data_IF_948636170187
#
_entry.id   IF_948636170187
#
_cell.length_a   1.000
_cell.length_b   1.000
_cell.length_c   1.000
_cell.angle_alpha   90.00
_cell.angle_beta   90.00
_cell.angle_gamma   90.00
#
_symmetry.space_group_name_H-M   'P 1'
#
loop_
_entity.id
_entity.type
_entity.pdbx_description
1 polymer ?
#
# COMPACT_ATOMS: atom_id res chain seq x y z
N UNK A 1 -6.79 -30.40 16.46
CA UNK A 1 -6.11 -30.34 15.19
C UNK A 1 -4.68 -31.38 15.13
N UNK A 2 -3.70 -31.17 15.98
CA UNK A 2 -2.56 -31.92 16.20
C UNK A 2 -3.07 -33.33 16.56
N UNK A 3 -3.34 -33.76 17.18
CA UNK A 3 -4.65 -35.14 17.32
C UNK A 3 -4.83 -35.85 16.21
N UNK A 4 -5.02 -35.34 14.69
CA UNK A 4 -5.33 -36.03 13.67
C UNK A 4 -4.47 -36.64 12.87
N UNK A 5 -3.65 -35.82 12.99
CA UNK A 5 -2.01 -35.91 11.61
C UNK A 5 -3.03 -35.42 10.22
N UNK A 6 -4.01 -34.64 9.94
CA UNK A 6 -3.86 -34.67 9.24
C UNK A 6 -4.37 -32.69 8.60
N UNK A 7 -3.38 -32.21 9.14
CA UNK A 7 -3.45 -30.84 8.66
C UNK A 7 -1.77 -30.34 8.68
N UNK A 8 -1.04 -30.27 7.34
CA UNK A 8 -0.20 -29.47 7.05
C UNK A 8 1.50 -30.68 7.14
N UNK A 9 1.30 -31.71 6.74
CA UNK A 9 2.21 -32.27 6.62
C UNK A 9 3.50 -31.54 5.58
N UNK A 10 4.36 -31.12 5.96
CA UNK A 10 5.75 -30.42 4.64
C UNK A 10 5.57 -28.96 4.42
N UNK A 11 4.83 -28.44 5.21
CA UNK A 11 4.67 -27.02 5.06
C UNK A 11 5.59 -26.63 6.54
N UNK A 12 6.58 -25.42 6.24
CA UNK A 12 7.05 -24.56 7.47
C UNK A 12 6.01 -23.13 8.08
N UNK A 13 5.99 -23.12 9.25
CA UNK A 13 5.43 -22.27 9.52
C UNK A 13 5.26 -21.07 8.86
N UNK A 14 6.39 -20.66 8.55
CA UNK A 14 6.56 -19.47 7.66
C UNK A 14 5.68 -19.02 5.96
N UNK A 15 5.90 -20.93 5.53
CA UNK A 15 4.98 -21.39 4.21
C UNK A 15 3.84 -20.87 4.51
N UNK A 16 2.99 -21.34 5.67
CA UNK A 16 1.86 -20.54 6.15
C UNK A 16 1.21 -19.71 6.06
N UNK A 17 1.84 -19.03 7.15
CA UNK A 17 1.90 -17.57 7.24
C UNK A 17 1.99 -16.34 5.81
N UNK A 18 2.79 -16.69 4.94
CA UNK A 18 3.37 -16.62 4.05
C UNK A 18 2.11 -16.47 2.97
N UNK A 19 1.48 -17.94 2.41
CA UNK A 19 0.31 -18.09 2.47
C UNK A 19 -1.30 -17.40 2.30
N UNK A 20 -1.37 -17.79 3.64
CA UNK A 20 -2.39 -16.81 4.43
C UNK A 20 -2.24 -15.09 4.27
N UNK A 21 -1.35 -14.82 4.20
CA UNK A 21 -1.14 -13.48 3.72
C UNK A 21 -1.31 -13.36 2.58
N UNK A 22 -0.49 -13.51 1.49
CA UNK A 22 -0.94 -13.32 0.06
C UNK A 22 -2.04 -13.90 -0.31
N UNK A 23 -2.64 -14.95 0.33
CA UNK A 23 -4.30 -15.60 -0.04
C UNK A 23 -5.27 -14.07 0.68
N UNK A 24 -4.98 -13.86 1.33
CA UNK A 24 -5.89 -12.63 2.19
C UNK A 24 -6.15 -11.36 1.29
N UNK A 25 -4.65 -10.88 0.97
CA UNK A 25 -4.56 -10.11 -0.28
C UNK A 25 -5.26 -10.37 -1.65
N UNK A 26 -4.87 -11.43 -2.42
CA UNK A 26 -5.64 -12.05 -3.30
C UNK A 26 -7.21 -11.81 -3.65
N UNK A 27 -7.84 -12.33 -2.06
CA UNK A 27 -9.47 -12.21 -1.82
C UNK A 27 -9.40 -10.53 -1.49
N UNK A 28 -8.40 -10.27 -1.31
CA UNK A 28 -9.49 -8.70 -0.40
C UNK A 28 -9.48 -8.01 -1.87
N UNK A 29 -8.75 -8.41 -3.09
CA UNK A 29 -8.61 -7.38 -4.46
C UNK A 29 -9.42 -8.20 -5.35
N UNK A 30 -9.83 -9.45 -5.18
CA UNK A 30 -10.37 -10.26 -6.16
C UNK A 30 -8.91 -10.41 -7.46
N UNK A 31 -7.92 -10.42 -6.44
CA UNK A 31 -6.86 -10.29 -7.42
C UNK A 31 -5.55 -11.80 -7.03
N UNK A 32 -6.19 -13.25 -7.59
CA UNK A 32 -5.21 -13.96 -7.41
C UNK A 32 -3.70 -14.13 -7.90
N UNK A 33 -3.46 -13.41 -9.23
CA UNK A 33 -1.79 -13.84 -9.42
C UNK A 33 -1.09 -12.39 -8.58
N UNK A 34 -1.72 -11.21 -8.83
CA UNK A 34 -1.08 -9.88 -7.64
C UNK A 34 -0.74 -10.64 -6.40
N UNK A 35 -1.78 -12.10 -5.44
CA UNK A 35 -1.22 -12.46 -4.34
C UNK A 35 -0.03 -12.71 -4.35
N UNK A 36 0.00 -13.74 -5.40
CA UNK A 36 1.13 -14.52 -5.72
C UNK A 36 2.30 -13.67 -5.90
N UNK A 37 2.24 -12.97 -6.79
CA UNK A 37 3.61 -11.80 -6.92
C UNK A 37 3.77 -11.57 -5.92
N UNK A 38 3.01 -10.75 -5.10
CA UNK A 38 3.23 -10.14 -3.29
C UNK A 38 4.08 -11.07 -2.76
N UNK A 39 3.42 -12.35 -2.94
CA UNK A 39 4.17 -13.57 -1.85
C UNK A 39 6.02 -13.45 -2.05
N UNK A 40 6.05 -13.17 -3.42
CA UNK A 40 7.74 -13.65 -3.67
C UNK A 40 8.05 -12.37 -3.86
N UNK A 41 7.58 -11.23 -4.05
CA UNK A 41 7.93 -9.97 -4.35
C UNK A 41 7.93 -8.93 -2.80
N UNK A 42 7.53 -9.21 -2.13
CA UNK A 42 7.45 -8.36 -0.91
C UNK A 42 7.57 -9.57 0.63
N UNK A 43 6.89 -10.22 0.64
CA UNK A 43 6.93 -10.93 1.63
C UNK A 43 8.06 -11.90 1.55
N UNK A 44 8.40 -12.48 0.28
CA UNK A 44 9.79 -13.11 0.03
C UNK A 44 11.45 -12.56 0.31
N UNK A 45 11.40 -10.90 0.63
CA UNK A 45 12.28 -10.71 0.99
C UNK A 45 12.88 -10.65 2.13
N UNK A 46 14.14 -11.23 2.39
CA UNK A 46 15.09 -11.84 3.21
C UNK A 46 14.22 -12.99 4.17
N UNK A 47 13.47 -13.80 3.38
CA UNK A 47 12.68 -15.23 4.11
C UNK A 47 13.58 -16.12 3.00
N UNK A 48 13.98 -17.09 3.74
CA UNK A 48 14.13 -18.53 2.51
C UNK A 48 13.24 -18.85 2.56
N UNK A 49 12.11 -18.69 1.59
CA UNK A 49 10.68 -19.33 1.26
C UNK A 49 11.37 -20.59 0.32
N UNK A 50 10.98 -21.31 0.86
CA UNK A 50 11.00 -22.77 -0.56
C UNK A 50 9.68 -22.30 -1.09
N UNK A 51 9.81 -21.75 -2.54
CA UNK A 51 8.65 -21.71 -3.11
C UNK A 51 8.06 -22.37 -4.14
N UNK A 52 7.44 -22.90 -2.65
CA UNK A 52 6.82 -24.92 -2.72
C UNK A 52 5.73 -24.62 -3.40
N UNK A 53 5.14 -25.49 -4.39
CA UNK A 53 3.63 -25.00 -5.77
C UNK A 53 3.16 -25.31 -4.71
N UNK A 54 2.83 -25.56 -3.26
CA UNK A 54 1.69 -25.61 -2.16
C UNK A 54 1.81 -24.12 -1.95
N UNK A 55 2.17 -23.10 -1.94
CA UNK A 55 2.05 -22.04 -1.26
C UNK A 55 1.16 -21.54 -2.76
N UNK A 56 2.09 -21.28 -3.63
CA UNK A 56 1.01 -20.93 -4.73
C UNK A 56 -0.23 -21.55 -5.15
N UNK A 57 -0.56 -22.77 -5.08
CA UNK A 57 -1.59 -23.41 -5.01
C UNK A 57 -2.84 -22.64 -3.58
N UNK A 58 -2.26 -22.23 -2.46
CA UNK A 58 -3.50 -21.81 -1.32
C UNK A 58 -3.42 -20.50 -1.60
N UNK A 59 -2.51 -19.87 -2.04
CA UNK A 59 -2.73 -18.51 -2.44
C UNK A 59 -4.33 -18.11 -3.56
N UNK A 60 -3.64 -19.22 -5.00
CA UNK A 60 -4.95 -19.23 -5.80
C UNK A 60 -6.07 -19.81 -5.32
N UNK A 61 -5.91 -21.35 -4.63
CA UNK A 61 -7.46 -21.08 -3.99
C UNK A 61 -8.13 -20.44 -3.20
N UNK A 62 -7.91 -19.32 -2.32
CA UNK A 62 -8.28 -17.97 -1.59
C UNK A 62 -8.86 -17.35 -2.71
N UNK A 63 -7.84 -16.96 -3.98
CA UNK A 63 -8.46 -16.34 -4.84
C UNK A 63 -9.30 -16.43 -5.52
N UNK A 64 -9.67 -17.48 -6.25
CA UNK A 64 -10.69 -18.23 -6.77
C UNK A 64 -12.21 -18.70 -6.28
N UNK A 65 -11.76 -18.88 -4.81
CA UNK A 65 -13.06 -18.75 -3.79
C UNK A 65 -13.91 -17.59 -3.89
N UNK A 66 -13.19 -16.92 -3.39
CA UNK A 66 -13.53 -15.34 -3.85
C UNK A 66 -14.35 -15.12 -5.29
N UNK A 67 -13.69 -15.67 -6.13
CA UNK A 67 -14.11 -15.61 -7.61
C UNK A 67 -15.45 -16.40 -7.86
N UNK A 68 -15.71 -17.48 -6.91
CA UNK A 68 -16.68 -18.17 -7.03
C UNK A 68 -18.16 -17.87 -6.37
N UNK A 69 -17.35 -16.92 -5.03
CA UNK A 69 -18.51 -16.19 -4.42
C UNK A 69 -19.12 -14.98 -4.86
N UNK A 70 -17.95 -14.30 -5.06
CA UNK A 70 -18.72 -12.90 -5.66
C UNK A 70 -18.60 -12.69 -7.26
N UNK A 71 -18.04 -13.59 -8.00
CA UNK A 71 -18.40 -13.49 -9.35
C UNK A 71 -16.90 -12.98 -9.83
N UNK A 72 -16.21 -13.04 -11.02
CA UNK A 72 -15.32 -12.74 -11.63
C UNK A 72 -15.55 -10.81 -12.23
N UNK A 73 -15.60 -9.91 -11.53
CA UNK A 73 -15.75 -8.56 -11.84
C UNK A 73 -15.06 -8.34 -11.42
N UNK A 74 -14.04 -7.52 -12.16
CA UNK A 74 -12.71 -6.40 -11.71
C UNK A 74 -13.22 -5.43 -11.05
N UNK A 75 -12.49 -5.06 -9.66
CA UNK A 75 -12.70 -4.06 -8.50
C UNK A 75 -13.06 -2.73 -9.56
N UNK A 76 -12.65 -2.48 -10.59
CA UNK A 76 -12.24 -1.23 -11.14
C UNK A 76 -12.72 -1.45 -12.64
N UNK A 77 -13.28 -0.47 -12.86
CA UNK A 77 -13.81 -0.04 -14.38
C UNK A 77 -12.04 -0.82 -15.35
N UNK A 78 -12.88 -1.25 -17.02
CA UNK A 78 -11.88 -1.48 -17.53
C UNK A 78 -11.97 -0.37 -18.37
N UNK A 79 -10.16 -0.23 -18.26
CA UNK A 79 -9.58 0.79 -19.12
C UNK A 79 -10.68 0.21 -21.01
N UNK A 80 -10.78 1.33 -21.60
CA UNK A 80 -11.55 1.09 -23.27
C UNK A 80 -10.59 1.75 -24.08
N UNK A 81 -9.21 2.45 -23.88
CA UNK A 81 -8.86 3.57 -24.33
C UNK A 81 -7.26 2.71 -25.64
N UNK A 82 -7.36 3.49 -26.64
CA UNK A 82 -6.37 3.09 -27.91
C UNK A 82 -5.41 2.05 -27.02
N UNK A 83 -4.93 2.31 -26.11
CA UNK A 83 -3.99 1.70 -25.27
C UNK A 83 -2.68 2.41 -26.30
N UNK A 84 -2.16 3.17 -26.55
CA UNK A 84 -1.38 3.74 -26.80
C UNK A 84 -0.22 4.67 -25.82
N UNK A 85 0.36 4.21 -25.13
CA UNK A 85 0.96 4.99 -24.15
C UNK A 85 2.23 5.86 -24.41
N UNK A 86 1.75 7.24 -24.71
CA UNK A 86 3.12 7.92 -25.06
C UNK A 86 4.13 7.84 -24.29
N UNK A 87 5.48 7.01 -24.21
CA UNK A 87 6.71 7.87 -23.34
C UNK A 87 6.62 7.96 -22.34
N UNK A 88 6.80 9.73 -23.35
CA UNK A 88 6.95 10.53 -22.13
C UNK A 88 5.73 10.80 -21.01
N UNK A 89 4.76 10.35 -21.29
CA UNK A 89 3.85 10.41 -20.47
C UNK A 89 4.15 9.49 -18.89
N UNK A 90 4.30 7.98 -19.48
CA UNK A 90 5.08 7.17 -18.73
C UNK A 90 5.83 7.44 -17.62
N UNK A 91 7.04 8.11 -18.29
CA UNK A 91 7.94 8.81 -17.50
C UNK A 91 7.72 9.83 -16.50
N UNK A 92 6.88 10.74 -17.08
CA UNK A 92 6.27 11.16 -15.91
C UNK A 92 5.23 11.71 -14.86
N UNK A 93 4.22 10.11 -15.36
CA UNK A 93 3.52 9.27 -14.18
C UNK A 93 4.93 8.60 -13.35
N UNK A 94 5.42 8.10 -13.44
CA UNK A 94 6.86 7.31 -12.70
C UNK A 94 7.24 8.36 -12.15
N UNK A 95 7.97 9.51 -12.69
CA UNK A 95 8.48 10.49 -11.73
C UNK A 95 7.77 11.16 -10.50
N UNK A 96 6.23 11.72 -11.32
CA UNK A 96 5.93 12.29 -9.95
C UNK A 96 5.21 11.30 -9.15
N UNK A 97 5.05 10.12 -9.13
CA UNK A 97 4.45 9.20 -8.27
C UNK A 97 5.63 8.95 -7.59
N UNK A 98 6.88 8.70 -7.94
CA UNK A 98 7.66 7.99 -7.19
C UNK A 98 8.43 9.19 -6.55
N UNK A 99 7.98 10.53 -6.69
CA UNK A 99 8.48 11.46 -5.51
C UNK A 99 7.49 11.78 -4.52
N UNK A 100 5.95 12.02 -4.96
CA UNK A 100 5.17 11.70 -4.31
C UNK A 100 4.74 10.33 -3.15
N UNK A 101 5.15 9.29 -3.58
CA UNK A 101 5.06 8.03 -3.04
C UNK A 101 6.39 7.64 -2.24
N UNK A 102 7.66 8.12 -2.08
CA UNK A 102 8.66 8.32 -1.49
C UNK A 102 8.45 9.16 -0.50
N UNK A 103 7.61 10.48 -0.72
CA UNK A 103 7.07 11.61 0.31
C UNK A 103 6.36 10.64 1.37
N UNK A 104 5.58 10.22 1.34
CA UNK A 104 4.50 9.04 1.49
C UNK A 104 5.39 8.17 2.41
N UNK A 105 6.18 7.61 1.66
CA UNK A 105 6.61 6.09 2.58
C UNK A 105 7.37 7.13 3.84
N UNK A 106 8.29 8.06 3.41
CA UNK A 106 9.70 8.29 4.56
C UNK A 106 8.02 9.23 5.94
N UNK A 107 7.30 9.76 5.00
CA UNK A 107 6.26 10.14 6.35
C UNK A 107 5.70 9.62 7.43
N UNK A 108 5.20 8.35 6.87
CA UNK A 108 5.11 7.00 7.15
C UNK A 108 5.90 6.57 8.45
N UNK A 109 6.75 6.02 7.85
CA UNK A 109 8.28 5.75 8.69
C UNK A 109 8.86 6.57 9.36
N UNK A 110 8.38 7.91 9.58
CA UNK A 110 9.51 8.61 10.83
C UNK A 110 8.01 9.10 11.50
N UNK A 111 6.38 8.82 11.33
CA UNK A 111 5.42 9.61 11.66
C UNK A 111 5.56 10.80 12.49
N UNK A 112 4.42 10.84 13.19
CA UNK A 112 4.64 12.65 13.54
C UNK A 112 5.65 12.78 14.72
N UNK A 113 5.76 12.02 15.62
CA UNK A 113 7.07 13.09 16.43
C UNK A 113 8.17 12.57 15.53
N UNK A 114 8.48 12.04 14.88
CA UNK A 114 9.90 12.02 13.75
C UNK A 114 9.68 13.92 12.94
N UNK A 115 9.13 14.39 12.84
CA UNK A 115 8.91 15.91 12.21
C UNK A 115 8.52 16.68 13.49
N UNK A 116 8.04 16.36 14.60
CA UNK A 116 7.73 17.69 15.52
C UNK A 116 9.10 17.92 16.26
N UNK A 117 9.11 19.13 16.62
CA UNK A 117 10.33 19.28 17.48
C UNK A 117 10.82 18.54 19.04
N UNK A 118 12.05 18.27 19.33
CA UNK A 118 12.31 17.65 20.22
C UNK A 118 11.51 17.95 21.94
N UNK A 119 11.24 19.28 21.95
CA UNK A 119 10.76 20.10 23.13
C UNK A 119 8.40 19.67 23.50
N UNK A 120 7.85 19.41 21.82
CA UNK A 120 6.90 19.14 21.64
C UNK A 120 6.54 17.46 21.71
N UNK A 121 7.75 16.11 21.81
CA UNK A 121 7.71 15.22 21.74
C UNK A 121 7.41 14.29 22.53
N UNK A 122 7.81 14.63 23.64
CA UNK A 122 7.05 14.85 25.21
C UNK A 122 6.02 14.80 25.27
N UNK A 123 4.89 15.94 25.15
CA UNK A 123 3.71 16.65 25.68
C UNK A 123 2.79 15.45 24.55
N UNK A 124 3.07 15.64 23.50
CA UNK A 124 2.13 14.79 22.24
C UNK A 124 2.36 13.35 22.70
N UNK A 125 3.23 12.40 23.27
CA UNK A 125 3.57 10.86 23.75
C UNK A 125 2.52 11.42 24.94
N UNK A 126 2.35 12.11 25.84
CA UNK A 126 1.50 12.12 27.28
C UNK A 126 0.50 12.41 26.56
N UNK A 127 -0.39 12.94 25.87
CA UNK A 127 -1.92 13.20 25.49
C UNK A 127 -2.36 12.49 24.51
N UNK A 128 -2.00 11.39 23.75
CA UNK A 128 -2.79 10.65 22.64
C UNK A 128 -4.17 10.91 22.33
N UNK A 129 -4.98 10.88 23.35
CA UNK A 129 -6.14 11.16 22.90
C UNK A 129 -6.28 12.89 22.14
N UNK A 130 -6.07 14.17 22.67
CA UNK A 130 -5.98 15.08 22.64
C UNK A 130 -4.94 15.07 20.62
N UNK A 131 -4.35 14.42 20.68
CA UNK A 131 -3.49 14.50 19.46
C UNK A 131 -4.14 13.54 18.49
N UNK A 132 -4.62 12.76 18.54
CA UNK A 132 -5.96 12.09 17.97
C UNK A 132 -6.95 12.81 17.42
N UNK A 133 -7.88 13.84 18.21
CA UNK A 133 -8.81 14.35 18.24
C UNK A 133 -8.56 15.33 17.27
N UNK A 134 -7.05 16.46 17.66
CA UNK A 134 -6.37 17.68 16.48
C UNK A 134 -6.40 16.68 15.38
N UNK A 135 -5.51 15.44 15.11
CA UNK A 135 -5.72 15.21 13.95
C UNK A 135 -6.85 14.60 13.31
N UNK A 136 -8.35 14.20 14.17
CA UNK A 136 -9.15 14.26 13.71
C UNK A 136 -9.87 15.48 12.54
N UNK A 137 -9.89 16.37 13.74
CA UNK A 137 -10.14 17.44 13.56
C UNK A 137 -9.99 18.13 11.66
N UNK A 138 -8.37 18.20 11.84
CA UNK A 138 -7.50 18.19 10.52
C UNK A 138 -8.13 16.93 8.90
N UNK A 139 -8.11 15.64 9.13
CA UNK A 139 -9.26 14.87 8.20
C UNK A 139 -10.12 15.62 8.13
N UNK A 140 -11.37 16.07 9.02
CA UNK A 140 -12.49 16.37 8.85
C UNK A 140 -12.39 18.04 7.96
N UNK A 141 -11.57 18.89 8.41
CA UNK A 141 -11.53 19.74 7.60
C UNK A 141 -10.93 19.63 6.11
N UNK A 142 -9.75 18.53 5.85
CA UNK A 142 -9.41 18.04 4.77
C UNK A 142 -10.97 17.75 3.74
N UNK A 143 -11.30 16.74 4.42
CA UNK A 143 -12.30 16.01 3.71
C UNK A 143 -13.60 16.90 3.72
N UNK A 144 -14.26 17.75 4.21
CA UNK A 144 -15.12 19.07 3.44
C UNK A 144 -14.57 20.22 2.22
N UNK A 145 -13.00 19.94 2.45
CA UNK A 145 -12.50 20.95 1.66
C UNK A 145 -12.29 20.35 0.26
N UNK A 146 -12.53 18.78 0.41
CA UNK A 146 -12.12 17.55 -0.93
C UNK A 146 -13.84 17.08 -1.54
N UNK A 147 -14.62 18.24 -0.88
CA UNK A 147 -16.24 17.08 -1.33
C UNK A 147 -16.45 15.95 -0.65
N UNK A 148 -15.58 15.36 0.38
CA UNK A 148 -15.61 13.96 0.71
C UNK A 148 -14.40 13.00 0.05
N UNK A 149 -14.21 13.32 -1.09
CA UNK A 149 -13.08 12.33 -1.73
C UNK A 149 -12.10 11.93 -0.99
N UNK A 150 -11.44 12.62 -0.24
CA UNK A 150 -10.25 11.96 0.69
C UNK A 150 -10.54 10.94 1.75
N UNK A 151 -11.97 11.10 1.98
CA UNK A 151 -12.46 9.51 3.43
C UNK A 151 -12.69 8.45 2.37
N UNK A 152 -12.93 7.39 3.56
CA UNK A 152 -12.60 5.89 2.95
C UNK A 152 -11.64 5.67 2.27
N UNK A 153 -12.05 4.59 1.73
CA UNK A 153 -11.34 3.40 0.78
C UNK A 153 -10.54 4.37 -0.84
N UNK A 154 -11.65 5.44 -0.99
CA UNK A 154 -11.44 6.21 -2.51
C UNK A 154 -11.90 5.47 -3.39
N UNK A 155 -12.39 4.24 -3.54
CA UNK A 155 -12.40 3.20 -4.68
C UNK A 155 -13.47 4.40 -5.88
N UNK A 156 -15.01 4.69 -5.25
CA UNK A 156 -15.43 6.05 -6.17
C UNK A 156 -14.28 7.13 -7.32
N UNK A 157 -12.88 7.39 -6.18
CA UNK A 157 -12.27 8.76 -7.32
C UNK A 157 -11.56 7.61 -7.91
N UNK A 158 -11.01 6.24 -7.87
CA UNK A 158 -10.34 5.76 -8.84
C UNK A 158 -10.95 5.29 -9.77
N UNK A 159 -12.65 4.71 -9.75
CA UNK A 159 -13.36 4.46 -10.99
C UNK A 159 -13.60 5.90 -11.31
N UNK A 160 -13.93 6.94 -10.79
CA UNK A 160 -14.55 8.07 -11.84
C UNK A 160 -12.88 8.64 -12.95
N UNK A 161 -11.83 8.52 -12.36
CA UNK A 161 -10.28 8.84 -12.64
C UNK A 161 -10.24 7.79 -13.67
N UNK A 162 -10.27 6.58 -13.97
CA UNK A 162 -10.33 5.58 -14.75
C UNK A 162 -11.53 5.70 -15.79
N UNK A 163 -12.47 5.97 -15.35
CA UNK A 163 -13.57 6.66 -16.49
C UNK A 163 -13.42 8.13 -16.96
N UNK A 164 -12.57 8.68 -16.84
CA UNK A 164 -12.32 10.36 -17.22
C UNK A 164 -13.00 11.19 -17.02
N UNK A 165 -13.64 11.11 -15.60
CA UNK A 165 -14.31 11.81 -14.79
C UNK A 165 -13.06 12.66 -13.94
N UNK A 166 -12.90 14.36 -14.52
CA UNK A 166 -12.44 15.12 -13.56
C UNK A 166 -12.34 15.05 -11.86
N UNK A 167 -11.63 14.92 -11.45
CA UNK A 167 -11.45 15.05 -9.80
C UNK A 167 -11.44 16.76 -9.52
N UNK A 168 -12.60 16.89 -9.30
CA UNK A 168 -12.82 18.10 -8.36
C UNK A 168 -12.66 18.16 -6.44
N UNK A 169 -11.85 18.77 -5.54
CA UNK A 169 -10.86 19.97 -6.66
C UNK A 169 -9.64 19.18 -7.06
N UNK A 170 -9.41 20.28 -8.14
CA UNK A 170 -7.41 20.10 -7.92
C UNK A 170 -6.87 20.16 -7.27
N UNK A 171 -6.25 19.20 -7.07
CA UNK A 171 -5.46 17.84 -5.83
C UNK A 171 -5.95 17.46 -4.86
N UNK A 172 -6.87 16.53 -5.35
CA UNK A 172 -7.67 15.35 -4.53
C UNK A 172 -6.35 14.48 -4.37
N UNK A 173 -5.78 14.30 -5.31
CA UNK A 173 -4.33 12.99 -4.90
C UNK A 173 -3.44 13.80 -3.73
N UNK A 174 -2.45 14.71 -3.76
CA UNK A 174 -2.15 15.07 -2.56
C UNK A 174 -3.24 15.02 -1.27
N UNK A 175 -4.25 15.89 -1.70
CA UNK A 175 -5.13 15.91 -0.55
C UNK A 175 -5.59 14.32 0.26
N UNK A 176 -5.75 13.28 -0.25
CA UNK A 176 -5.57 12.00 -0.07
C UNK A 176 -4.45 11.33 0.46
N UNK A 177 -3.31 11.90 -0.05
CA UNK A 177 -1.64 11.24 0.46
C UNK A 177 -1.70 11.97 1.99
N UNK A 178 -2.13 13.21 2.23
CA UNK A 178 -2.07 14.16 3.33
C UNK A 178 -3.40 13.24 4.22
N UNK A 179 -4.49 13.10 4.22
CA UNK A 179 -5.67 12.32 4.39
C UNK A 179 -4.94 11.12 5.30
N UNK A 180 -4.58 10.30 4.48
CA UNK A 180 -4.10 8.63 4.49
C UNK A 180 -2.71 9.22 5.80
N UNK A 181 -1.82 10.14 5.41
CA UNK A 181 -0.64 10.21 6.46
C UNK A 181 -1.28 10.66 7.86
N UNK A 182 -1.93 11.78 7.97
CA UNK A 182 -2.88 12.22 8.91
C UNK A 182 -3.32 10.51 9.74
N UNK A 183 -4.10 10.12 9.11
CA UNK A 183 -4.91 8.86 9.62
C UNK A 183 -3.61 7.96 10.09
N UNK A 184 -2.96 7.76 9.42
CA UNK A 184 -1.85 6.61 10.25
C UNK A 184 -0.95 7.09 11.16
N UNK A 185 -1.19 8.47 11.44
CA UNK A 185 -0.05 8.99 12.25
C UNK A 185 -1.39 9.40 13.82
N UNK A 186 -2.38 8.70 13.76
CA UNK A 186 -3.19 8.72 14.69
C UNK A 186 -2.82 7.32 15.75
N UNK A 187 -2.56 6.35 14.82
CA UNK A 187 -2.02 5.13 15.24
C UNK A 187 -3.24 4.09 15.35
N UNK A 188 -4.06 4.34 14.64
CA UNK A 188 -5.17 3.08 14.18
C UNK A 188 -4.48 2.52 13.22
N UNK A 189 -4.84 1.23 13.80
CA UNK A 189 -4.38 -0.18 12.63
C UNK A 189 -4.84 -0.04 11.48
N UNK A 190 -4.34 -0.03 10.15
CA UNK A 190 -4.50 0.23 9.36
C UNK A 190 -4.34 0.03 7.65
N UNK A 191 -4.81 -0.09 6.73
CA UNK A 191 -3.57 -0.54 5.52
C UNK A 191 -3.51 0.44 4.45
N UNK A 192 -2.46 1.07 4.10
CA UNK A 192 -1.93 1.98 2.80
C UNK A 192 -1.94 1.34 1.76
N UNK A 193 -2.77 0.49 1.50
CA UNK A 193 -2.49 -0.18 -0.22
C UNK A 193 -3.79 -0.03 -0.85
N UNK A 194 -5.02 0.57 -0.44
CA UNK A 194 -5.87 0.83 -1.04
C UNK A 194 -5.95 2.88 -0.58
N UNK A 195 -5.38 3.19 -0.19
CA UNK A 195 -5.46 4.47 -0.20
C UNK A 195 -4.29 5.27 -0.89
N UNK A 196 -2.97 3.82 -0.87
CA UNK A 196 -1.93 4.42 -2.48
C UNK A 196 -2.87 4.39 -3.30
N UNK A 197 -3.60 3.61 -3.85
CA UNK A 197 -4.30 3.44 -5.31
C UNK A 197 -5.25 4.29 -5.30
N UNK A 198 -5.88 4.98 -4.86
CA UNK A 198 -6.33 6.03 -4.72
C UNK A 198 -5.90 7.40 -5.00
N UNK A 199 -5.02 7.51 -3.92
CA UNK A 199 -3.59 8.44 -4.22
C UNK A 199 -2.70 8.49 -5.44
N UNK A 200 -2.55 7.46 -6.28
CA UNK A 200 -2.02 7.69 -7.58
C UNK A 200 -3.54 8.15 -8.45
N UNK A 201 -4.66 7.35 -8.42
CA UNK A 201 -5.44 8.12 -9.54
C UNK A 201 -5.61 9.05 -9.37
N UNK A 202 -5.67 9.91 -8.15
CA UNK A 202 -5.85 11.49 -7.80
C UNK A 202 -4.88 12.28 -8.32
N UNK A 203 -3.55 11.60 -8.01
CA UNK A 203 -2.24 12.55 -8.88
C UNK A 203 -2.71 12.45 -10.25
N UNK A 204 -2.89 11.10 -10.84
CA UNK A 204 -3.19 10.94 -12.06
C UNK A 204 -4.55 11.99 -12.66
N UNK A 205 -5.84 12.23 -12.24
CA UNK A 205 -6.43 13.36 -12.75
C UNK A 205 -5.49 14.81 -12.67
N UNK A 206 -5.02 14.70 -12.26
CA UNK A 206 -4.39 16.33 -11.71
C UNK A 206 -3.08 16.23 -12.82
N UNK A 207 -2.02 15.11 -12.98
CA UNK A 207 -1.30 15.20 -14.28
C UNK A 207 -2.44 15.23 -15.68
N UNK A 208 -3.08 15.03 -15.80
CA UNK A 208 -3.71 14.83 -17.08
C UNK A 208 -4.34 16.36 -17.58
N UNK A 209 -4.50 16.98 -16.54
CA UNK A 209 -4.79 18.93 -16.78
C UNK A 209 -3.29 19.30 -17.53
N UNK A 210 -2.19 18.52 -17.36
CA UNK A 210 -1.36 18.94 -17.94
C UNK A 210 -0.87 18.79 -19.22
N UNK A 211 -1.85 17.67 -19.66
CA UNK A 211 -1.88 16.98 -20.83
C UNK A 211 -2.61 17.89 -22.11
N UNK A 212 -3.31 18.70 -21.80
CA UNK A 212 -4.06 19.50 -23.21
C UNK A 212 -4.66 18.40 -24.05
N UNK A 213 -5.21 17.42 -23.81
CA UNK A 213 -5.79 16.18 -24.26
C UNK A 213 -5.05 15.78 -25.34
N UNK A 214 -3.66 15.90 -25.03
CA UNK A 214 -2.77 14.44 -25.73
C UNK A 214 -2.95 13.11 -25.48
N UNK A 215 -3.53 12.99 -24.20
CA UNK A 215 -3.47 11.71 -24.06
C UNK A 215 -5.24 11.39 -22.95
N UNK A 216 -5.46 9.99 -23.02
CA UNK A 216 -6.48 9.72 -22.38
C UNK A 216 -6.79 9.92 -20.69
N UNK A 217 -7.42 10.37 -20.22
CA UNK A 217 -7.69 10.43 -18.58
C UNK A 217 -7.61 9.07 -17.82
N UNK A 218 -7.77 8.45 -18.29
CA UNK A 218 -7.93 6.90 -17.70
C UNK A 218 -6.55 6.18 -17.81
N UNK A 219 -6.11 6.65 -18.81
CA UNK A 219 -4.70 6.07 -19.20
C UNK A 219 -3.48 6.65 -18.00
N UNK A 220 -3.37 7.73 -17.72
CA UNK A 220 -2.73 8.75 -17.27
C UNK A 220 -3.32 8.04 -15.49
N UNK A 221 -4.36 8.21 -15.36
CA UNK A 221 -4.46 7.63 -13.59
C UNK A 221 -3.80 6.49 -13.31
N UNK A 222 -4.33 5.14 -14.78
CA UNK A 222 -4.17 4.05 -14.41
C UNK A 222 -2.57 3.70 -14.20
N UNK A 223 -1.74 4.60 -15.29
CA UNK A 223 -0.27 5.03 -15.21
C UNK A 223 0.17 5.28 -13.32
N UNK A 224 -0.69 6.00 -13.18
CA UNK A 224 -0.23 6.84 -11.37
C UNK A 224 -0.54 5.78 -10.34
N UNK A 225 -1.72 5.34 -10.63
CA UNK A 225 -2.36 4.28 -9.64
C UNK A 225 -1.43 2.85 -9.40
N UNK A 226 -0.60 2.84 -10.47
CA UNK A 226 0.17 1.45 -10.09
C UNK A 226 1.36 1.90 -9.82
N UNK A 227 1.80 3.32 -10.25
CA UNK A 227 3.12 3.76 -9.95
C UNK A 227 3.05 4.60 -8.44
N UNK A 228 1.90 5.07 -8.14
CA UNK A 228 1.87 5.48 -6.45
C UNK A 228 2.39 4.34 -5.55
N UNK A 229 1.57 3.21 -5.98
CA UNK A 229 1.36 2.24 -5.25
C UNK A 229 2.47 1.51 -5.38
N UNK A 230 3.40 1.29 -6.65
CA UNK A 230 4.68 0.86 -6.64
C UNK A 230 6.01 1.77 -5.14
N UNK A 231 5.91 2.59 -5.63
CA UNK A 231 6.76 4.12 -5.11
C UNK A 231 6.21 3.50 -3.36
N UNK A 232 5.04 3.65 -2.93
CA UNK A 232 4.83 3.22 -1.55
C UNK A 232 5.18 1.85 -0.84
N UNK A 233 4.82 0.76 -1.46
CA UNK A 233 4.98 -0.24 -1.12
C UNK A 233 6.91 -1.07 -1.58
N UNK A 234 7.49 -0.31 -2.84
CA UNK A 234 8.68 -0.48 -3.23
C UNK A 234 8.92 -1.88 -4.04
N UNK A 235 7.37 -2.46 -4.13
CA UNK A 235 7.17 -3.27 -5.22
C UNK A 235 6.68 -3.44 -6.55
N UNK A 236 7.35 -2.91 -7.59
CA UNK A 236 7.00 -2.58 -8.69
C UNK A 236 6.40 -3.82 -9.57
N UNK A 237 6.42 -5.05 -9.36
CA UNK A 237 5.63 -6.05 -10.48
C UNK A 237 4.39 -6.44 -9.36
N UNK A 238 4.56 -6.34 -8.59
CA UNK A 238 2.92 -6.29 -7.64
C UNK A 238 2.45 -5.37 -7.86
N UNK A 239 3.14 -4.15 -7.43
CA UNK A 239 1.83 -3.06 -7.99
C UNK A 239 0.98 -2.83 -9.69
N UNK A 240 2.03 -3.37 -10.63
CA UNK A 240 1.37 -3.53 -11.69
C UNK A 240 0.45 -4.70 -11.95
N UNK A 241 0.65 -5.95 -12.06
CA UNK A 241 -0.10 -6.71 -11.55
C UNK A 241 -1.37 -6.74 -10.79
N UNK A 242 -1.41 -6.54 -9.61
CA UNK A 242 -2.55 -5.55 -8.37
C UNK A 242 -3.45 -4.52 -9.63
N UNK A 243 -3.34 -3.56 -9.95
CA UNK A 243 -3.55 -2.53 -11.02
C UNK A 243 -4.18 -3.96 -12.07
N UNK A 244 -3.57 -4.08 -12.65
CA UNK A 244 -4.04 -4.61 -14.58
C UNK A 244 -5.05 -5.40 -13.72
N UNK A 245 -4.86 -6.11 -13.00
CA UNK A 245 -5.87 -7.49 -12.41
C UNK A 245 -7.41 -6.93 -11.70
N UNK A 246 -7.10 -6.01 -11.27
CA UNK A 246 -8.09 -4.93 -10.72
C UNK A 246 -9.31 -4.23 -11.42
N UNK A 247 -8.49 -3.85 -12.78
CA UNK A 247 -8.67 -3.11 -13.88
C UNK A 247 -9.55 -3.90 -15.05
N UNK A 248 -8.82 -5.33 -15.35
CA UNK A 248 -8.83 -6.05 -16.34
C UNK A 248 -8.45 -5.64 -17.39
N UNK A 249 -7.18 -4.98 -17.39
CA UNK A 249 -6.39 -4.54 -18.71
C UNK A 249 -5.02 -4.77 -18.55
N UNK A 250 -5.42 -6.07 -19.35
CA UNK A 250 -3.86 -7.01 -19.66
C UNK A 250 -2.95 -6.14 -20.61
N UNK A 251 -3.44 -5.68 -22.08
CA UNK A 251 -2.34 -4.91 -22.83
C UNK A 251 -1.63 -3.70 -22.02
N UNK A 252 -1.74 -3.60 -21.06
CA UNK A 252 -1.36 -2.23 -20.54
C UNK A 252 -0.12 -2.87 -19.65
N UNK A 253 0.09 -4.32 -19.02
CA UNK A 253 1.09 -4.59 -18.40
C UNK A 253 2.80 -3.75 -18.49
N UNK A 254 2.55 -4.26 -19.79
CA UNK A 254 4.24 -3.40 -19.41
C UNK A 254 4.31 -1.74 -19.66
N UNK A 255 3.44 -1.39 -19.68
CA UNK A 255 3.77 0.21 -19.23
C UNK A 255 3.33 0.64 -17.94
N UNK A 256 2.42 0.05 -17.25
CA UNK A 256 2.11 -0.21 -15.77
C UNK A 256 3.35 -0.34 -14.95
N UNK A 257 3.98 -1.57 -15.63
CA UNK A 257 5.68 -1.82 -15.18
C UNK A 257 6.59 -0.79 -15.12
N UNK A 258 6.84 -0.24 -15.99
CA UNK A 258 7.60 0.51 -16.40
C UNK A 258 7.50 1.54 -15.79
N UNK A 259 6.46 2.94 -15.26
CA UNK A 259 5.92 3.13 -14.99
C UNK A 259 6.30 2.83 -13.51
N UNK A 260 5.94 2.16 -13.02
CA UNK A 260 6.14 1.59 -11.50
C UNK A 260 7.58 1.39 -11.20
N UNK A 261 8.80 1.34 -12.32
CA UNK A 261 9.65 0.89 -12.40
C UNK A 261 10.59 2.22 -11.46
N UNK A 262 9.76 3.33 -12.48
CA UNK A 262 10.40 4.49 -12.60
C UNK A 262 10.18 4.90 -10.73
N UNK A 263 9.03 4.84 -10.57
CA UNK A 263 8.60 5.05 -9.60
C UNK A 263 8.94 4.89 -8.34
N UNK A 264 9.33 3.54 -8.15
CA UNK A 264 10.28 2.87 -7.30
C UNK A 264 11.53 3.04 -6.81
N UNK A 265 11.93 3.36 -8.03
CA UNK A 265 13.55 3.50 -8.20
C UNK A 265 13.95 4.42 -7.77
N UNK A 266 12.52 5.89 -8.20
CA UNK A 266 12.89 7.51 -7.15
C UNK A 266 12.45 7.41 -5.87
N UNK A 267 11.36 6.55 -5.61
CA UNK A 267 10.80 6.27 -4.03
C UNK A 267 12.18 6.40 -3.17
N UNK A 268 12.83 4.97 -3.35
CA UNK A 268 14.16 4.78 -2.81
C UNK A 268 15.27 5.13 -2.34
N UNK A 269 15.32 6.50 -3.52
CA UNK A 269 15.98 7.53 -3.22
C UNK A 269 15.60 8.24 -1.88
N UNK A 270 14.27 8.72 -2.23
CA UNK A 270 13.54 9.62 -0.78
C UNK A 270 13.77 8.97 0.63
N UNK A 271 13.12 7.20 0.24
CA UNK A 271 13.47 6.26 1.17
C UNK A 271 13.67 5.11 1.36
N UNK A 272 15.11 4.98 1.74
CA UNK A 272 15.77 3.33 1.52
C UNK A 272 14.92 2.57 1.61
N UNK A 273 14.36 2.51 2.58
CA UNK A 273 13.85 1.13 3.33
C UNK A 273 12.14 1.44 2.97
N UNK A 274 11.68 0.36 2.13
CA UNK A 274 10.37 -0.69 2.24
C UNK A 274 9.18 -0.47 3.48
N UNK A 275 8.60 0.30 2.87
CA UNK A 275 7.51 0.98 4.36
C UNK A 275 7.16 -0.45 5.16
N UNK A 276 6.65 -1.41 4.88
CA UNK A 276 6.45 -2.74 5.61
C UNK A 276 7.93 -3.23 6.60
N UNK A 277 9.12 -3.42 5.53
CA UNK A 277 10.31 -3.98 6.11
C UNK A 277 10.70 -2.62 7.53
N UNK A 278 10.25 -1.46 7.20
CA UNK A 278 10.79 -0.62 8.46
C UNK A 278 10.19 -0.72 9.42
N UNK A 279 8.65 -0.77 8.98
CA UNK A 279 7.79 -1.22 10.25
C UNK A 279 7.82 -2.15 10.91
N UNK A 280 8.11 -3.35 10.63
CA UNK A 280 8.47 -4.81 10.70
C UNK A 280 9.68 -4.86 11.74
N UNK A 281 10.79 -3.85 11.73
CA UNK A 281 12.09 -3.94 12.11
C UNK A 281 12.16 -3.08 12.95
N UNK A 282 11.27 -1.91 13.21
CA UNK A 282 10.62 -1.08 14.28
C UNK A 282 10.14 -1.58 15.64
N UNK A 283 8.82 -2.45 15.04
CA UNK A 283 8.40 -3.10 15.71
C UNK A 283 9.35 -4.31 16.64
N UNK A 284 9.69 -4.39 16.06
CA UNK A 284 11.15 -5.84 16.45
C UNK A 284 11.52 -5.30 17.30
N UNK A 285 12.31 -4.17 17.32
CA UNK A 285 13.49 -3.44 18.34
C UNK A 285 12.72 -3.01 19.42
N UNK A 286 11.42 -2.59 19.01
CA UNK A 286 10.85 -2.15 20.31
C UNK A 286 10.34 -3.69 21.25
N UNK A 287 9.74 -4.67 20.81
CA UNK A 287 9.21 -5.78 21.48
C UNK A 287 10.55 -6.68 22.09
N UNK A 288 12.15 -6.30 21.75
CA UNK A 288 13.42 -6.91 22.18
C UNK A 288 13.68 -5.85 23.49
N UNK A 289 13.59 -4.54 23.58
CA UNK A 289 13.78 -3.55 24.70
C UNK A 289 12.45 -3.82 26.18
N UNK A 290 11.62 -4.36 25.12
CA UNK A 290 10.32 -4.45 26.20
C UNK A 290 10.50 -5.95 27.24
N UNK A 291 11.17 -6.97 26.35
CA UNK A 291 11.87 -8.40 27.17
C UNK A 291 12.95 -8.24 27.73
N UNK A 292 14.24 -7.22 27.49
CA UNK A 292 14.90 -6.77 28.46
C UNK A 292 15.00 -5.99 29.37
N UNK A 293 13.76 -4.88 29.45
CA UNK A 293 13.01 -5.15 30.71
C UNK A 293 12.39 -5.50 31.24
N UNK A 294 11.18 -6.25 30.57
CA UNK A 294 11.27 -6.98 31.45
C UNK A 294 11.74 -8.53 32.13
N UNK A 295 12.99 -8.43 31.73
CA UNK A 295 14.20 -9.43 32.50
C UNK A 295 15.01 -8.53 33.51
N UNK A 296 15.48 -7.87 33.62
CA UNK A 296 15.84 -6.33 34.38
C UNK A 296 14.97 -6.72 35.60
N UNK A 297 13.37 -6.41 35.35
CA UNK A 297 12.58 -5.99 36.00
C UNK A 297 11.97 -7.25 37.12
N UNK A 298 12.84 -8.83 36.94
CA UNK A 298 12.64 -9.91 37.70
C UNK A 298 13.32 -9.28 38.71
N UNK A 299 12.98 -9.51 40.04
CA UNK A 299 13.63 -9.16 41.13
C UNK A 299 14.87 -11.08 41.36
N UNK A 300 16.41 -10.45 41.62
CA UNK A 300 16.98 -11.77 41.87
C UNK A 300 16.72 -12.20 43.08
N UNK A 301 15.61 -13.33 43.07
CA UNK A 301 15.87 -14.00 43.79
C UNK A 301 17.40 -14.54 43.89
N UNK A 302 18.21 -14.14 45.12
CA UNK A 302 18.98 -14.78 45.81
C UNK A 302 18.41 -16.34 45.94
N UNK A 303 18.93 -16.83 45.69
CA UNK A 303 19.00 -18.35 46.17
C UNK A 303 20.42 -18.96 47.24
N UNK A 304 19.99 -17.79 48.25
CA UNK A 304 21.03 -17.74 49.30
C UNK A 304 20.44 -18.52 50.61
N UNK A 305 21.26 -20.21 50.69
CA UNK A 305 20.65 -21.47 51.46
C UNK A 305 20.77 -22.22 51.09
#
# INVERSE_FOLDING_TARGET
CRRHRLAFGGFSANELMATGAAGGLAAAFNAPLAGIIFAIEELGRGLHLQWQRRVLLGVLAAGFILVAIKGNNPYFPRYSGTGNAPLTWIIICGLACGVAGGIFARLLAKGLTGYVPALLRAPLRRHPLTVAFALGLLLAALGTYSHGQTYGTGYHTVANALNGITLEPVGTGPAKLGATVITYWTGIPGGIFTPALSTGAGIGSGLWALSDGTVEQGLIALLCTAAFLAAATQSPVTASVVVMEMTGSQPLLIWLLMASLIASWLSQQIQPKPFYHYSAARWRERMLADADNARLARPQHHSGG
#
